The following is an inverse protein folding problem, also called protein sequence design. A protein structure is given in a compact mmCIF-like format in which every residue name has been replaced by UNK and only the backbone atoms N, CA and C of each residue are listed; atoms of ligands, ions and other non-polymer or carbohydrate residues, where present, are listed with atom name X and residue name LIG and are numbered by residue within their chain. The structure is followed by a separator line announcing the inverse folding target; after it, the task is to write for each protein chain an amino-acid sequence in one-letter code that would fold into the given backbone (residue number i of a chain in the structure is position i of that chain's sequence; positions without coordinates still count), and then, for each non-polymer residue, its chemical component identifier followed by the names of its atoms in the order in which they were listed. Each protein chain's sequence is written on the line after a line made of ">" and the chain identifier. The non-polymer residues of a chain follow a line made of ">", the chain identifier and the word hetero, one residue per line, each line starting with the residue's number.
data_IF_303721421062
#
_entry.id   IF_303721421062
#
_cell.length_a   1.000
_cell.length_b   1.000
_cell.length_c   1.000
_cell.angle_alpha   90.00
_cell.angle_beta   90.00
_cell.angle_gamma   90.00
#
_symmetry.space_group_name_H-M   'P 1'
#
loop_
_entity.id
_entity.type
_entity.pdbx_description
1 polymer ?
#
# COMPACT_ATOMS: atom_id res chain seq x y z
N UNK A 1 50.00 21.98 -68.51
CA UNK A 1 49.74 21.53 -67.19
C UNK A 1 48.64 21.39 -66.25
N UNK A 2 48.02 20.44 -66.06
CA UNK A 2 46.60 20.28 -65.46
C UNK A 2 47.13 21.15 -64.04
N UNK A 3 45.93 22.28 -63.63
CA UNK A 3 45.21 22.31 -62.26
C UNK A 3 43.48 21.82 -62.22
N UNK A 4 43.34 21.08 -61.63
CA UNK A 4 41.76 20.51 -61.95
C UNK A 4 41.49 20.92 -60.54
N UNK A 5 40.58 21.82 -59.80
CA UNK A 5 39.48 22.22 -59.12
C UNK A 5 37.99 21.39 -58.87
N UNK A 6 37.72 20.84 -58.78
CA UNK A 6 36.38 19.67 -58.67
C UNK A 6 35.45 20.51 -57.57
N UNK A 7 34.62 21.16 -57.63
CA UNK A 7 34.01 21.96 -56.49
C UNK A 7 32.88 20.81 -56.25
N UNK A 8 32.47 20.16 -55.08
CA UNK A 8 31.20 19.18 -54.65
C UNK A 8 30.17 20.08 -54.55
N UNK A 9 28.89 18.89 -54.98
CA UNK A 9 27.81 19.73 -54.77
C UNK A 9 27.19 18.79 -54.22
N UNK A 10 26.49 19.65 -53.13
CA UNK A 10 25.75 18.63 -52.07
C UNK A 10 24.61 18.73 -52.45
N UNK A 11 23.62 17.08 -52.41
CA UNK A 11 21.92 17.07 -52.59
C UNK A 11 21.46 17.83 -50.69
N UNK A 12 20.40 18.76 -50.79
CA UNK A 12 19.78 19.01 -49.86
C UNK A 12 18.76 18.00 -49.85
N UNK A 13 18.59 17.16 -48.53
CA UNK A 13 17.60 16.36 -48.45
C UNK A 13 16.44 17.05 -47.49
N UNK A 14 15.13 16.93 -48.18
CA UNK A 14 14.44 17.13 -47.28
C UNK A 14 13.83 16.47 -46.97
N UNK A 15 14.47 16.41 -45.50
CA UNK A 15 13.14 15.56 -44.50
C UNK A 15 12.25 15.90 -43.94
N UNK A 16 11.03 15.45 -44.77
CA UNK A 16 9.21 15.50 -44.71
C UNK A 16 8.80 15.26 -43.15
N UNK A 17 9.16 16.06 -42.14
CA UNK A 17 8.79 15.19 -40.67
C UNK A 17 7.01 15.58 -40.49
N UNK A 18 6.52 14.14 -40.90
CA UNK A 18 4.90 13.84 -40.72
C UNK A 18 4.96 13.83 -38.92
N UNK A 19 4.28 14.98 -38.48
CA UNK A 19 4.03 15.13 -37.04
C UNK A 19 2.21 14.39 -36.96
N UNK A 20 2.35 13.00 -36.52
CA UNK A 20 1.25 12.55 -36.60
C UNK A 20 0.72 12.69 -34.77
N UNK A 21 -0.03 13.84 -34.61
CA UNK A 21 -0.89 14.02 -34.39
C UNK A 21 -2.07 12.79 -33.84
N UNK A 22 -1.58 12.03 -32.59
CA UNK A 22 -2.88 10.79 -32.83
C UNK A 22 -3.52 11.27 -31.71
N UNK A 23 -4.57 12.01 -32.52
CA UNK A 23 -5.28 12.22 -31.57
C UNK A 23 -6.64 10.45 -31.06
N UNK A 24 -6.81 10.15 -30.05
CA UNK A 24 -7.43 8.89 -30.00
C UNK A 24 -8.93 9.58 -30.22
N UNK A 25 -8.70 9.08 -31.55
CA UNK A 25 -10.55 8.64 -31.77
C UNK A 25 -10.63 7.11 -31.74
N UNK A 26 -11.63 7.27 -30.41
CA UNK A 26 -12.18 6.02 -30.47
C UNK A 26 -13.44 5.90 -31.98
N UNK A 27 -13.24 5.09 -32.47
CA UNK A 27 -13.88 4.04 -33.06
C UNK A 27 -15.78 4.01 -32.46
N UNK A 28 -16.65 4.32 -33.33
CA UNK A 28 -17.99 4.29 -33.28
C UNK A 28 -18.04 4.40 -31.44
N UNK A 29 -18.72 4.93 -30.84
CA UNK A 29 -19.07 4.90 -29.32
C UNK A 29 -20.03 3.42 -28.77
N UNK A 30 -19.28 2.48 -28.58
CA UNK A 30 -20.39 1.10 -28.26
C UNK A 30 -21.18 1.14 -27.37
N UNK A 31 -22.32 0.75 -27.48
CA UNK A 31 -23.18 1.13 -26.62
C UNK A 31 -23.17 0.77 -24.94
N UNK A 32 -23.69 1.13 -24.39
CA UNK A 32 -23.60 1.54 -22.42
C UNK A 32 -23.78 0.13 -21.98
N UNK A 33 -23.06 -1.02 -21.06
CA UNK A 33 -23.43 -1.83 -20.50
C UNK A 33 -23.98 -1.41 -19.46
N UNK A 34 -23.92 -0.28 -18.90
CA UNK A 34 -24.95 0.15 -18.09
C UNK A 34 -24.37 1.58 -17.90
N UNK A 35 -24.77 1.48 -16.07
CA UNK A 35 -23.99 3.32 -15.43
C UNK A 35 -23.69 3.04 -13.88
N UNK A 36 -22.31 3.40 -13.65
CA UNK A 36 -22.48 3.51 -12.27
C UNK A 36 -22.59 5.34 -11.80
N UNK A 37 -22.59 5.10 -10.41
CA UNK A 37 -22.73 6.88 -9.95
C UNK A 37 -22.74 6.79 -8.38
N UNK A 38 -21.20 7.44 -8.29
CA UNK A 38 -20.57 8.03 -7.26
C UNK A 38 -21.74 9.34 -6.24
N UNK A 39 -22.36 9.60 -4.90
CA UNK A 39 -22.46 10.86 -4.37
C UNK A 39 -21.51 11.20 -3.28
N UNK A 40 -20.80 12.36 -3.50
CA UNK A 40 -19.49 12.62 -2.27
C UNK A 40 -20.96 12.98 -1.11
N UNK A 41 -21.02 12.55 0.07
CA UNK A 41 -21.88 12.72 0.85
C UNK A 41 -21.65 14.39 1.72
N UNK A 42 -20.46 14.30 2.64
CA UNK A 42 -20.62 15.35 3.56
C UNK A 42 -19.26 16.06 3.09
N UNK A 43 -18.38 15.08 2.82
CA UNK A 43 -17.14 15.23 2.45
C UNK A 43 -16.31 15.39 0.96
N UNK A 44 -15.88 16.05 0.66
CA UNK A 44 -15.17 15.72 -0.81
C UNK A 44 -14.25 15.07 -0.98
N UNK A 45 -15.08 14.09 -2.25
CA UNK A 45 -13.83 13.23 -2.85
C UNK A 45 -13.42 13.39 -3.75
N UNK A 46 -12.10 12.86 -3.84
CA UNK A 46 -10.90 13.63 -4.84
C UNK A 46 -10.19 12.47 -5.44
N UNK A 47 -9.71 11.95 -6.53
CA UNK A 47 -8.62 10.67 -6.74
C UNK A 47 -8.96 9.53 -5.90
N UNK A 48 -9.77 9.40 -4.85
CA UNK A 48 -10.26 8.04 -3.99
C UNK A 48 -10.46 6.92 -4.76
N UNK A 49 -9.90 5.74 -4.42
CA UNK A 49 -10.89 4.48 -4.82
C UNK A 49 -12.36 4.03 -4.38
N UNK A 50 -12.93 4.14 -5.39
CA UNK A 50 -14.49 3.69 -5.55
C UNK A 50 -14.55 2.25 -5.71
N UNK A 51 -15.62 1.62 -5.29
CA UNK A 51 -16.19 0.44 -5.38
C UNK A 51 -17.57 -0.34 -5.89
N UNK A 52 -18.44 -0.64 -6.63
CA UNK A 52 -19.41 -1.40 -6.26
C UNK A 52 -19.74 -3.01 -6.75
N UNK A 53 -20.68 -3.26 -5.96
CA UNK A 53 -20.50 -4.82 -6.07
C UNK A 53 -21.31 -5.04 -7.41
N UNK A 54 -21.14 -5.68 -8.22
CA UNK A 54 -21.53 -6.19 -9.68
C UNK A 54 -22.72 -7.14 -9.37
N UNK A 55 -23.81 -6.65 -9.79
CA UNK A 55 -25.22 -8.02 -9.66
C UNK A 55 -24.49 -9.46 -10.42
N UNK A 56 -24.89 -10.30 -9.67
CA UNK A 56 -24.75 -11.90 -10.41
C UNK A 56 -24.79 -12.28 -12.20
N UNK A 57 -25.93 -11.54 -12.56
CA UNK A 57 -26.29 -11.42 -14.15
C UNK A 57 -25.99 -10.18 -14.23
N UNK A 58 -25.97 -10.01 -15.45
CA UNK A 58 -25.72 -8.75 -16.48
C UNK A 58 -24.90 -7.61 -16.96
N UNK A 59 -23.46 -8.57 -16.58
CA UNK A 59 -22.10 -7.63 -16.66
C UNK A 59 -21.07 -8.90 -17.19
N UNK A 60 -21.38 -9.04 -18.94
CA UNK A 60 -20.27 -10.35 -19.26
C UNK A 60 -18.90 -9.63 -19.60
N UNK A 61 -18.30 -8.75 -19.89
CA UNK A 61 -17.77 -8.29 -20.01
C UNK A 61 -16.72 -8.11 -19.32
N UNK A 62 -15.12 -9.03 -19.80
CA UNK A 62 -14.36 -9.59 -18.80
C UNK A 62 -13.41 -8.13 -18.57
N UNK A 63 -13.48 -7.01 -19.84
CA UNK A 63 -12.74 -5.42 -19.53
C UNK A 63 -13.51 -4.52 -19.73
N UNK A 64 -13.69 -3.66 -18.71
CA UNK A 64 -14.65 -2.61 -18.73
C UNK A 64 -13.55 -1.61 -18.56
N UNK A 65 -14.54 -0.32 -19.09
CA UNK A 65 -13.71 1.04 -18.78
C UNK A 65 -14.93 1.72 -18.56
N UNK A 66 -14.54 3.04 -17.91
CA UNK A 66 -15.79 3.91 -17.87
C UNK A 66 -15.40 5.22 -18.67
N UNK A 67 -16.94 6.03 -18.47
CA UNK A 67 -16.92 7.19 -19.24
C UNK A 67 -17.72 7.66 -18.51
N UNK A 68 -17.42 9.55 -18.04
CA UNK A 68 -18.24 10.21 -17.26
C UNK A 68 -19.54 10.53 -18.38
N UNK A 69 -20.54 10.72 -17.99
CA UNK A 69 -21.50 11.16 -18.72
C UNK A 69 -21.79 12.68 -18.86
N UNK A 70 -21.27 13.19 -17.91
CA UNK A 70 -21.05 14.52 -18.51
C UNK A 70 -19.98 15.72 -19.32
N UNK A 71 -18.61 14.26 -19.35
CA UNK A 71 -17.98 14.93 -20.26
C UNK A 71 -17.94 14.61 -21.40
N UNK A 72 -17.39 16.14 -22.31
CA UNK A 72 -17.92 15.99 -23.71
C UNK A 72 -17.30 15.48 -24.41
N UNK A 73 -15.63 15.15 -23.93
CA UNK A 73 -14.52 14.66 -24.65
C UNK A 73 -14.75 13.09 -24.56
N UNK A 74 -15.35 12.82 -23.91
CA UNK A 74 -15.88 11.08 -23.50
C UNK A 74 -14.28 10.44 -23.12
N UNK A 75 -13.28 11.06 -22.29
CA UNK A 75 -12.37 10.44 -21.11
C UNK A 75 -12.64 9.50 -21.13
N UNK A 76 -11.52 8.35 -21.57
CA UNK A 76 -11.77 6.94 -20.72
C UNK A 76 -11.06 6.53 -19.22
N UNK A 77 -11.95 6.50 -18.58
CA UNK A 77 -11.20 6.51 -17.57
C UNK A 77 -11.16 4.82 -17.04
N UNK A 78 -9.75 4.41 -16.52
CA UNK A 78 -9.44 3.00 -16.19
C UNK A 78 -10.78 2.23 -15.09
N UNK A 79 -10.95 1.37 -15.16
CA UNK A 79 -11.64 0.17 -14.43
C UNK A 79 -11.71 -1.04 -14.42
N UNK A 80 -11.63 -1.60 -13.20
CA UNK A 80 -11.03 -3.13 -13.04
C UNK A 80 -12.09 -4.09 -11.90
N UNK A 81 -12.25 -5.39 -12.36
CA UNK A 81 -13.25 -6.22 -12.20
C UNK A 81 -12.39 -6.99 -11.40
N UNK A 82 -12.73 -6.63 -9.73
CA UNK A 82 -11.92 -7.38 -8.96
C UNK A 82 -13.17 -9.11 -8.91
N UNK A 83 -12.63 -10.38 -9.16
CA UNK A 83 -12.99 -11.75 -8.77
C UNK A 83 -13.48 -11.98 -7.60
N UNK A 84 -14.40 -12.21 -6.72
CA UNK A 84 -14.66 -13.27 -5.69
C UNK A 84 -15.02 -14.30 -5.67
N UNK A 85 -14.86 -15.29 -4.99
CA UNK A 85 -14.93 -16.54 -5.11
C UNK A 85 -16.05 -16.89 -4.53
N UNK A 86 -16.42 -16.33 -3.21
CA UNK A 86 -17.93 -16.50 -1.97
C UNK A 86 -18.42 -15.23 -2.05
N UNK A 87 -18.44 -14.19 -3.12
CA UNK A 87 -19.00 -13.12 -3.25
C UNK A 87 -19.12 -12.51 -4.15
N UNK A 88 -20.30 -11.65 -4.82
CA UNK A 88 -20.25 -10.86 -5.70
C UNK A 88 -18.97 -10.39 -6.03
N UNK A 89 -18.81 -10.51 -7.32
CA UNK A 89 -17.47 -9.62 -8.46
C UNK A 89 -17.73 -7.80 -7.45
N UNK A 90 -16.66 -6.93 -7.75
CA UNK A 90 -16.27 -5.47 -7.73
C UNK A 90 -15.78 -4.75 -8.78
N UNK A 91 -16.46 -4.26 -9.16
CA UNK A 91 -15.82 -3.09 -9.68
C UNK A 91 -15.15 -1.79 -9.30
N UNK A 92 -14.09 -1.86 -9.91
CA UNK A 92 -13.21 -0.64 -8.74
C UNK A 92 -13.10 0.43 -10.14
N UNK A 93 -13.12 1.60 -10.05
CA UNK A 93 -11.89 2.95 -10.33
C UNK A 93 -11.66 3.98 -9.24
N UNK A 94 -11.10 4.55 -9.97
CA UNK A 94 -10.84 6.01 -9.40
C UNK A 94 -11.73 7.25 -10.08
N UNK A 95 -12.44 8.08 -9.47
CA UNK A 95 -12.65 9.09 -10.28
C UNK A 95 -12.08 10.07 -10.64
N UNK A 96 -11.38 10.57 -11.93
CA UNK A 96 -10.49 11.98 -11.47
C UNK A 96 -11.16 13.00 -11.14
N UNK A 97 -10.58 13.73 -10.31
CA UNK A 97 -10.44 15.26 -9.64
C UNK A 97 -11.73 15.11 -8.76
N UNK A 98 -12.05 16.23 -8.63
CA UNK A 98 -12.59 16.71 -7.26
C UNK A 98 -14.51 16.34 -7.49
N UNK A 99 -15.37 15.53 -6.70
CA UNK A 99 -16.53 15.63 -6.33
C UNK A 99 -17.28 16.34 -5.38
N UNK A 100 -17.47 17.51 -5.86
CA UNK A 100 -17.73 18.28 -4.59
C UNK A 100 -19.26 17.74 -3.46
N UNK A 101 -18.74 18.28 -2.04
CA UNK A 101 -19.99 17.99 -1.14
C UNK A 101 -21.55 17.80 -1.86
N UNK A 102 -22.32 16.64 -1.41
CA UNK A 102 -23.83 16.60 -2.14
C UNK A 102 -23.48 16.47 -3.40
N UNK A 103 -22.82 16.57 -4.15
CA UNK A 103 -22.82 16.47 -5.99
C UNK A 103 -22.99 14.95 -6.11
N UNK A 104 -23.05 14.17 -7.43
CA UNK A 104 -23.33 13.05 -8.14
C UNK A 104 -22.72 12.99 -8.92
N UNK A 105 -22.00 12.02 -9.47
CA UNK A 105 -21.20 11.60 -11.06
C UNK A 105 -21.74 10.70 -11.07
N UNK A 106 -22.18 10.57 -12.57
CA UNK A 106 -22.41 9.20 -13.34
C UNK A 106 -21.27 9.09 -14.40
N UNK A 107 -20.98 7.87 -14.33
CA UNK A 107 -20.24 6.63 -15.03
C UNK A 107 -21.37 5.88 -16.04
N UNK A 108 -21.00 6.08 -17.85
CA UNK A 108 -21.14 5.25 -18.40
C UNK A 108 -20.37 3.60 -18.17
N UNK A 109 -20.74 2.56 -17.95
CA UNK A 109 -19.84 1.62 -18.56
C UNK A 109 -19.96 1.12 -19.47
N UNK A 110 -18.37 0.89 -20.26
CA UNK A 110 -18.33 0.30 -21.54
C UNK A 110 -17.44 -1.10 -22.06
N UNK A 111 -17.31 -1.59 -22.58
CA UNK A 111 -16.77 -2.95 -22.81
C UNK A 111 -15.50 -2.31 -23.31
N UNK A 112 -14.09 -3.10 -23.17
CA UNK A 112 -13.22 -2.68 -23.34
C UNK A 112 -11.58 -2.65 -22.39
N UNK A 113 -10.55 -1.94 -22.74
CA UNK A 113 -9.77 -1.48 -22.09
C UNK A 113 -9.54 0.24 -22.01
N UNK A 114 -9.67 0.79 -20.89
CA UNK A 114 -8.50 2.34 -20.90
C UNK A 114 -7.29 1.98 -20.39
N UNK A 115 -5.91 2.77 -21.10
CA UNK A 115 -5.37 2.48 -20.41
C UNK A 115 -5.32 3.68 -19.49
N UNK A 116 -4.25 3.30 -18.29
CA UNK A 116 -3.80 4.41 -17.25
C UNK A 116 -2.69 5.13 -17.79
N UNK A 117 -2.43 6.40 -17.13
CA UNK A 117 -1.69 7.40 -17.28
C UNK A 117 -0.29 6.64 -17.20
N UNK A 118 -0.26 6.02 -15.85
CA UNK A 118 1.36 4.83 -15.79
C UNK A 118 0.94 3.65 -15.65
N UNK A 119 1.41 2.69 -16.04
CA UNK A 119 1.19 0.78 -15.69
C UNK A 119 2.15 0.66 -14.59
N UNK A 120 0.88 0.25 -13.96
CA UNK A 120 1.19 -0.49 -12.22
C UNK A 120 1.57 -1.76 -12.43
N UNK A 121 2.81 -2.86 -12.24
CA UNK A 121 3.11 -3.72 -12.28
C UNK A 121 3.60 -4.20 -11.07
N UNK A 122 4.12 -5.63 -11.28
CA UNK A 122 4.75 -6.42 -10.21
C UNK A 122 6.03 -7.11 -10.45
N UNK A 123 6.89 -6.58 -10.60
CA UNK A 123 8.19 -7.58 -10.64
C UNK A 123 8.67 -8.11 -9.78
N UNK A 124 8.76 -9.92 -9.88
CA UNK A 124 9.88 -10.54 -9.21
C UNK A 124 10.85 -10.25 -9.44
N UNK A 125 11.90 -10.30 -8.54
CA UNK A 125 13.13 -9.95 -8.59
C UNK A 125 14.32 -11.14 -8.19
N UNK A 126 13.70 -12.38 -7.99
CA UNK A 126 13.55 -13.68 -6.97
C UNK A 126 14.39 -13.47 -5.72
N UNK A 127 14.15 -12.10 -5.43
CA UNK A 127 14.00 -11.84 -3.75
C UNK A 127 13.04 -11.11 -3.35
N UNK A 128 12.13 -10.64 -4.11
CA UNK A 128 10.87 -9.49 -3.48
C UNK A 128 10.22 -9.50 -4.88
N UNK A 129 8.82 -9.40 -4.52
CA UNK A 129 7.86 -8.38 -5.04
C UNK A 129 7.65 -7.12 -5.04
N UNK A 130 8.58 -6.63 -6.26
CA UNK A 130 8.17 -5.11 -6.64
C UNK A 130 7.25 -4.37 -7.03
N UNK A 131 6.30 -3.89 -6.26
CA UNK A 131 5.45 -2.95 -7.56
C UNK A 131 5.87 -1.67 -7.80
N UNK A 132 5.85 -1.44 -9.05
CA UNK A 132 5.86 -0.04 -10.26
C UNK A 132 5.16 0.44 -10.57
N UNK A 133 5.03 1.95 -10.43
CA UNK A 133 4.02 2.34 -11.38
C UNK A 133 4.84 3.54 -12.85
N UNK A 134 4.65 2.88 -13.75
CA UNK A 134 6.02 3.13 -14.39
C UNK A 134 6.79 2.83 -14.28
N UNK A 135 7.75 3.63 -14.74
CA UNK A 135 9.50 3.72 -14.30
C UNK A 135 9.41 3.30 -12.93
N UNK A 136 8.46 4.03 -11.65
CA UNK A 136 8.76 4.56 -10.43
C UNK A 136 8.96 3.80 -9.60
N UNK A 137 9.68 3.12 -9.18
CA UNK A 137 9.11 1.86 -7.40
C UNK A 137 8.60 2.15 -6.56
N UNK A 138 7.79 1.54 -6.17
CA UNK A 138 6.51 1.98 -4.74
C UNK A 138 7.04 1.44 -3.55
N UNK A 139 7.11 -0.12 -3.68
CA UNK A 139 7.16 -0.86 -2.89
C UNK A 139 8.18 -2.14 -3.20
N UNK A 140 8.64 -2.64 -2.20
CA UNK A 140 9.23 -4.26 -2.33
C UNK A 140 8.92 -4.71 -1.31
N UNK A 141 8.41 -6.21 -1.17
CA UNK A 141 7.91 -7.36 -0.36
C UNK A 141 9.06 -8.20 -0.59
N UNK A 142 10.19 -8.20 0.44
CA UNK A 142 10.81 -9.66 0.60
C UNK A 142 10.28 -10.74 0.98
N UNK A 143 10.11 -11.36 0.32
CA UNK A 143 9.84 -13.29 -0.10
C UNK A 143 10.96 -14.04 0.76
N UNK A 144 12.09 -13.30 -0.04
CA UNK A 144 13.12 -14.42 0.21
C UNK A 144 14.03 -13.92 1.10
N UNK A 145 14.79 -14.87 2.48
CA UNK A 145 15.63 -14.53 3.41
C UNK A 145 17.05 -13.71 2.87
N UNK A 146 16.82 -12.53 3.61
CA UNK A 146 18.35 -11.45 3.45
C UNK A 146 18.38 -11.54 4.64
N UNK A 147 19.77 -11.76 3.84
CA UNK A 147 21.22 -11.99 4.82
C UNK A 147 21.64 -10.27 5.82
N UNK A 148 21.65 -10.50 6.79
CA UNK A 148 22.35 -8.85 6.93
C UNK A 148 24.15 -8.75 6.87
N UNK A 149 24.18 -7.84 6.37
CA UNK A 149 25.58 -7.34 6.64
C UNK A 149 26.82 -8.13 7.23
N UNK A 150 27.68 -8.30 6.42
CA UNK A 150 28.91 -9.51 7.23
C UNK A 150 29.30 -8.74 8.61
N UNK A 151 29.72 -7.67 9.06
CA UNK A 151 29.52 -6.83 10.14
C UNK A 151 28.45 -7.03 11.15
N UNK A 152 27.30 -7.86 10.99
CA UNK A 152 26.18 -7.91 11.96
C UNK A 152 26.13 -9.68 12.24
N UNK A 153 25.34 -9.71 13.72
CA UNK A 153 25.17 -11.29 13.37
C UNK A 153 24.03 -12.09 12.73
N UNK A 154 24.16 -12.77 11.87
CA UNK A 154 23.91 -14.09 10.92
C UNK A 154 22.06 -14.17 11.21
N UNK A 155 21.83 -13.79 12.64
CA UNK A 155 20.31 -13.61 13.44
C UNK A 155 19.70 -12.85 12.77
N UNK A 156 20.19 -11.30 12.61
CA UNK A 156 19.24 -10.45 12.23
C UNK A 156 18.40 -10.54 10.75
N UNK A 157 19.02 -11.59 10.00
CA UNK A 157 18.28 -11.73 8.26
C UNK A 157 16.81 -12.13 8.85
N UNK A 158 15.93 -11.46 7.57
CA UNK A 158 14.74 -12.30 7.94
C UNK A 158 14.00 -12.05 6.73
N UNK A 159 13.17 -12.44 6.60
CA UNK A 159 11.74 -12.18 4.88
C UNK A 159 10.31 -11.61 5.71
N UNK A 160 9.39 -12.03 4.97
CA UNK A 160 8.48 -11.35 5.30
C UNK A 160 8.10 -10.20 6.10
N UNK A 161 8.41 -8.89 4.68
CA UNK A 161 8.76 -7.34 5.60
C UNK A 161 9.04 -6.69 3.98
N UNK A 162 8.07 -5.22 3.98
CA UNK A 162 8.00 -4.40 3.14
C UNK A 162 9.26 -3.66 3.55
N UNK A 163 10.66 -3.87 2.31
CA UNK A 163 11.66 -2.65 2.28
C UNK A 163 12.20 -3.08 1.01
N UNK A 164 12.81 -2.16 0.04
CA UNK A 164 12.65 -0.45 0.71
C UNK A 164 11.48 -0.21 0.31
N UNK A 165 10.42 1.31 0.68
CA UNK A 165 9.67 1.89 0.22
C UNK A 165 9.88 3.56 -0.11
N UNK A 166 9.34 3.73 -1.26
CA UNK A 166 9.30 5.06 -1.92
C UNK A 166 8.47 5.96 -2.23
N UNK A 167 9.10 7.25 -1.89
CA UNK A 167 8.16 8.35 -2.38
C UNK A 167 7.48 8.41 -3.84
N UNK A 168 6.84 9.30 -4.41
CA UNK A 168 6.59 9.69 -5.93
C UNK A 168 8.18 10.01 -6.21
N UNK A 169 8.96 11.32 -6.19
CA UNK A 169 10.09 11.33 -6.08
C UNK A 169 11.34 10.86 -5.66
N UNK A 170 11.09 9.52 -5.49
CA UNK A 170 12.09 7.96 -5.68
C UNK A 170 13.35 8.36 -4.11
N UNK A 171 12.32 8.99 -3.14
CA UNK A 171 13.75 8.95 -1.47
C UNK A 171 12.76 7.79 -1.00
N UNK A 172 13.75 6.96 -0.36
CA UNK A 172 13.44 5.88 0.25
C UNK A 172 13.09 6.00 1.49
N UNK A 173 11.69 6.28 2.37
CA UNK A 173 11.19 6.31 3.67
C UNK A 173 10.75 4.97 4.06
N UNK A 174 11.72 3.82 4.33
CA UNK A 174 11.75 3.03 5.09
C UNK A 174 13.71 2.28 5.16
N UNK A 175 14.21 1.76 6.36
CA UNK A 175 15.09 1.19 6.16
C UNK A 175 15.13 -0.10 7.56
N UNK A 176 16.77 -0.86 6.69
CA UNK A 176 16.82 -2.57 6.90
C UNK A 176 18.26 -2.09 7.68
N UNK A 177 18.13 -2.85 8.85
CA UNK A 177 19.67 -2.93 9.29
C UNK A 177 20.18 -2.00 9.91
N UNK A 178 18.96 -0.82 10.19
CA UNK A 178 19.55 0.38 10.93
C UNK A 178 21.05 0.27 11.77
N UNK A 179 21.57 1.06 12.15
CA UNK A 179 23.25 0.27 12.57
C UNK A 179 23.09 0.65 14.15
N UNK A 180 21.49 1.07 14.51
CA UNK A 180 21.70 1.04 16.00
C UNK A 180 20.71 0.28 16.58
N UNK A 181 19.79 -0.81 15.57
CA UNK A 181 18.96 -0.98 16.25
C UNK A 181 18.20 -2.44 15.17
N UNK A 182 19.58 -3.32 14.67
CA UNK A 182 19.61 -4.15 13.44
C UNK A 182 18.48 -5.23 12.99
N UNK A 183 17.63 -5.39 14.09
CA UNK A 183 16.64 -6.25 13.86
C UNK A 183 15.24 -5.47 12.91
N UNK A 184 15.17 -4.46 13.48
CA UNK A 184 14.21 -3.48 12.31
C UNK A 184 14.66 -3.59 10.87
N UNK A 185 13.45 -3.96 9.96
CA UNK A 185 12.79 -4.33 8.29
C UNK A 185 11.87 -3.78 8.36
N UNK A 186 11.83 -2.47 7.52
CA UNK A 186 10.84 -1.74 6.95
C UNK A 186 9.60 -1.32 7.61
N UNK A 187 8.66 -2.30 6.68
CA UNK A 187 7.37 -2.88 7.07
C UNK A 187 7.14 -3.53 7.61
N UNK A 188 6.97 -4.36 8.97
CA UNK A 188 6.17 -5.67 9.33
C UNK A 188 5.36 -6.03 10.27
N UNK A 189 5.00 -6.68 10.96
CA UNK A 189 3.70 -7.10 12.31
C UNK A 189 4.02 -7.94 13.02
N UNK A 190 4.70 -8.23 13.92
CA UNK A 190 5.35 -8.75 14.91
C UNK A 190 4.92 -8.76 16.83
N UNK A 191 5.25 -9.01 17.39
CA UNK A 191 4.59 -9.18 18.98
C UNK A 191 5.68 -9.53 19.65
N UNK A 192 6.69 -8.92 20.62
CA UNK A 192 7.30 -8.45 21.41
C UNK A 192 7.32 -9.67 22.83
N UNK A 193 6.30 -9.35 23.47
CA UNK A 193 5.75 -10.44 24.48
C UNK A 193 4.62 -11.21 23.98
N UNK A 194 4.87 -12.52 24.07
CA UNK A 194 3.84 -13.53 23.61
C UNK A 194 4.28 -14.88 24.12
N UNK A 195 3.22 -15.49 24.71
CA UNK A 195 3.46 -16.67 25.57
C UNK A 195 2.08 -18.40 24.45
N UNK A 196 3.58 -18.56 24.06
CA UNK A 196 2.77 -19.88 23.16
C UNK A 196 2.72 -21.14 23.72
N UNK A 197 1.73 -21.47 24.21
CA UNK A 197 1.62 -23.37 24.83
C UNK A 197 2.50 -23.09 26.25
N UNK A 198 2.01 -21.89 26.95
CA UNK A 198 2.92 -22.31 28.18
C UNK A 198 4.73 -21.32 28.44
N UNK A 199 4.89 -20.99 26.95
CA UNK A 199 6.21 -21.16 27.08
C UNK A 199 6.01 -18.96 26.86
N UNK A 200 7.11 -18.45 27.41
CA UNK A 200 7.40 -17.06 26.81
C UNK A 200 8.20 -16.89 25.51
N UNK A 201 7.55 -16.41 24.31
CA UNK A 201 7.83 -16.49 23.10
C UNK A 201 8.31 -14.91 22.78
N UNK A 202 8.94 -14.69 21.50
CA UNK A 202 9.08 -13.48 21.20
C UNK A 202 9.37 -12.90 19.48
N UNK A 203 8.53 -12.74 18.46
CA UNK A 203 8.65 -12.96 17.55
C UNK A 203 9.21 -11.49 16.63
N UNK A 204 9.16 -10.87 17.57
CA UNK A 204 9.89 -9.12 17.00
C UNK A 204 11.69 -9.22 17.22
N UNK A 205 12.04 -9.47 18.14
CA UNK A 205 13.20 -9.48 18.78
C UNK A 205 14.27 -10.77 18.32
N UNK A 206 14.76 -10.86 16.56
CA UNK A 206 15.45 -12.08 16.28
C UNK A 206 16.35 -12.56 17.22
N UNK A 207 17.54 -11.62 17.91
CA UNK A 207 18.44 -11.99 18.96
C UNK A 207 17.45 -12.88 20.04
N UNK A 208 16.46 -12.38 20.43
CA UNK A 208 16.01 -13.83 21.33
C UNK A 208 16.13 -14.85 21.10
N UNK A 209 16.44 -15.35 20.18
CA UNK A 209 16.06 -16.92 19.63
C UNK A 209 14.55 -17.94 19.96
N UNK A 210 13.72 -17.16 20.36
CA UNK A 210 12.79 -17.61 20.89
C UNK A 210 11.68 -17.28 19.46
N UNK A 211 11.46 -16.64 19.08
CA UNK A 211 10.25 -16.63 17.69
C UNK A 211 11.00 -15.62 16.33
N UNK A 212 10.45 -16.20 15.07
CA UNK A 212 10.59 -15.08 14.22
C UNK A 212 9.42 -15.45 13.09
N UNK A 213 9.70 -14.58 12.19
CA UNK A 213 8.29 -14.13 11.72
C UNK A 213 9.18 -14.92 10.10
N UNK A 214 8.42 -15.51 9.21
CA UNK A 214 8.91 -15.89 8.09
C UNK A 214 7.97 -16.13 6.60
N UNK A 215 8.66 -15.77 5.14
CA UNK A 215 7.44 -15.85 4.21
C UNK A 215 7.38 -17.63 4.46
N UNK A 216 6.15 -17.78 3.95
CA UNK A 216 5.22 -19.39 3.73
C UNK A 216 5.31 -19.45 2.23
N UNK A 217 4.07 -18.76 1.56
CA UNK A 217 4.25 -18.84 -0.01
C UNK A 217 3.29 -17.33 -0.42
N UNK A 218 3.08 -17.31 -2.09
CA UNK A 218 2.61 -16.76 -2.80
C UNK A 218 1.18 -17.31 -2.63
N UNK A 219 0.43 -16.75 -2.40
CA UNK A 219 -0.93 -17.08 -2.51
C UNK A 219 -1.34 -16.50 -3.88
N UNK A 220 -1.36 -15.27 -4.29
CA UNK A 220 -1.91 -14.76 -5.44
C UNK A 220 -1.11 -13.41 -5.75
N UNK A 221 -0.87 -13.48 -7.30
CA UNK A 221 -0.80 -12.14 -7.73
C UNK A 221 -1.29 -11.50 -9.03
N UNK A 222 -2.04 -10.09 -8.73
CA UNK A 222 -2.62 -9.49 -10.35
C UNK A 222 -2.15 -8.42 -10.33
N UNK A 223 -2.18 -7.53 -11.88
CA UNK A 223 -2.00 -6.35 -11.98
C UNK A 223 -2.84 -5.87 -12.88
N UNK A 224 -3.79 -4.65 -12.62
CA UNK A 224 -4.46 -3.95 -12.92
C UNK A 224 -4.48 -2.46 -13.83
N UNK A 225 -5.38 -2.32 -14.42
CA UNK A 225 -4.96 -0.53 -14.71
C UNK A 225 -5.40 0.33 -13.31
N UNK A 226 -6.56 -0.07 -11.96
CA UNK A 226 -6.99 0.64 -10.76
C UNK A 226 -5.65 0.22 -9.94
N UNK A 227 -5.52 -0.86 -9.73
CA UNK A 227 -4.79 -1.32 -8.51
C UNK A 227 -3.94 -2.74 -8.98
N UNK A 228 -3.01 -3.11 -8.17
CA UNK A 228 -1.82 -3.88 -8.36
C UNK A 228 -2.36 -4.55 -6.66
N UNK A 229 -2.11 -6.38 -7.00
CA UNK A 229 -2.19 -7.00 -5.86
C UNK A 229 -1.90 -8.15 -5.24
N UNK A 230 -0.77 -8.66 -4.45
CA UNK A 230 -0.48 -9.09 -4.01
C UNK A 230 -0.60 -9.56 -2.73
N UNK A 231 -1.32 -11.36 -2.49
CA UNK A 231 -1.67 -12.01 -1.46
C UNK A 231 -0.46 -13.26 -0.99
N UNK A 232 -0.11 -12.72 0.44
CA UNK A 232 1.37 -13.94 0.80
C UNK A 232 0.78 -14.22 1.92
N UNK A 233 1.52 -15.11 2.55
CA UNK A 233 1.66 -16.15 3.58
C UNK A 233 2.59 -15.65 4.41
N UNK A 234 2.26 -15.46 5.54
CA UNK A 234 3.54 -16.03 6.51
C UNK A 234 3.37 -16.39 7.65
N UNK A 235 4.30 -16.85 8.46
CA UNK A 235 4.47 -17.75 9.60
C UNK A 235 5.01 -17.07 11.26
N UNK A 236 4.43 -16.88 12.17
CA UNK A 236 5.06 -16.69 13.17
C UNK A 236 5.55 -18.03 13.92
N UNK A 237 6.69 -18.06 14.18
CA UNK A 237 7.20 -19.29 14.47
C UNK A 237 7.70 -19.61 15.69
N UNK A 238 7.64 -20.06 16.69
CA UNK A 238 7.93 -20.12 18.08
C UNK A 238 8.98 -21.24 18.17
N UNK A 239 9.97 -20.68 18.51
CA UNK A 239 11.58 -21.78 18.47
C UNK A 239 11.98 -22.21 20.26
N UNK A 240 10.96 -22.26 21.03
CA UNK A 240 11.45 -22.24 22.69
C UNK A 240 10.53 -23.68 22.73
N UNK A 241 10.27 -24.59 22.07
CA UNK A 241 9.66 -26.05 22.22
C UNK A 241 11.01 -26.63 21.64
N UNK A 242 10.66 -28.25 21.38
CA UNK A 242 11.24 -29.00 21.02
C UNK A 242 12.03 -29.53 19.39
N UNK A 243 10.82 -28.20 19.21
CA UNK A 243 10.86 -28.25 17.15
C UNK A 243 10.14 -26.74 17.11
N UNK A 244 10.66 -26.35 15.90
CA UNK A 244 10.88 -24.72 15.39
C UNK A 244 8.59 -25.12 14.97
N UNK A 245 7.96 -24.26 15.69
CA UNK A 245 6.50 -25.06 15.54
C UNK A 245 5.94 -23.75 15.17
N UNK A 246 5.19 -22.83 13.87
CA UNK A 246 4.08 -22.31 13.70
C UNK A 246 3.32 -22.24 14.63
N UNK A 247 3.31 -20.52 15.09
CA UNK A 247 2.01 -20.30 16.24
C UNK A 247 0.83 -19.65 15.34
N UNK A 248 1.34 -18.73 14.57
CA UNK A 248 0.05 -17.93 13.66
C UNK A 248 0.55 -18.38 11.81
N UNK A 249 -0.36 -18.27 11.45
CA UNK A 249 -0.16 -17.88 9.93
C UNK A 249 -1.12 -16.30 9.45
N UNK A 250 -0.38 -15.52 8.98
CA UNK A 250 -0.49 -14.28 9.01
C UNK A 250 -0.87 -14.39 7.11
N UNK A 251 -1.64 -14.10 6.67
CA UNK A 251 -2.23 -13.43 5.14
C UNK A 251 -2.28 -12.23 5.20
N UNK A 252 -1.17 -11.59 4.20
CA UNK A 252 -1.57 -10.45 4.07
C UNK A 252 -1.47 -10.00 2.16
N UNK A 253 -2.94 -8.86 2.29
CA UNK A 253 -3.39 -8.35 1.28
C UNK A 253 -2.46 -7.45 0.84
N UNK A 254 -2.03 -7.08 0.04
CA UNK A 254 -1.10 -5.61 -0.35
C UNK A 254 -1.53 -5.19 -1.85
N UNK A 255 -2.43 -4.36 -1.81
CA UNK A 255 -2.76 -3.23 -2.90
C UNK A 255 -2.37 -2.14 -2.73
N UNK A 256 -1.62 -2.25 -4.07
CA UNK A 256 -1.21 -0.95 -4.53
C UNK A 256 -2.12 0.13 -5.22
N UNK A 257 -2.56 1.17 -5.48
CA UNK A 257 -3.43 2.09 -6.18
C UNK A 257 -2.54 2.67 -6.93
N UNK A 258 -3.40 3.02 -8.58
CA UNK A 258 -2.80 3.15 -9.26
C UNK A 258 -3.54 5.03 -9.49
N UNK A 259 -3.30 5.85 -8.85
CA UNK A 259 -3.80 7.15 -8.85
C UNK A 259 -4.07 8.01 -10.31
N UNK A 260 -4.77 8.52 -10.83
CA UNK A 260 -4.97 9.17 -12.01
C UNK A 260 -4.25 10.50 -12.50
N UNK A 261 -3.12 11.24 -11.33
CA UNK A 261 -2.68 11.87 -11.60
C UNK A 261 -1.47 11.61 -11.77
N UNK A 262 -0.54 11.87 -13.12
CA UNK A 262 0.42 11.83 -13.29
C UNK A 262 1.91 12.02 -12.50
N UNK A 263 1.53 12.87 -12.08
CA UNK A 263 2.78 13.47 -10.59
C UNK A 263 1.55 13.71 -9.35
N UNK A 264 1.63 12.49 -8.86
CA UNK A 264 0.72 12.54 -7.80
C UNK A 264 1.45 13.08 -6.45
N UNK A 265 0.58 13.47 -5.67
CA UNK A 265 1.35 14.15 -4.80
C UNK A 265 1.84 12.73 -3.41
N UNK A 266 1.57 11.34 -3.12
CA UNK A 266 1.86 10.59 -2.41
C UNK A 266 1.64 8.80 -3.23
N UNK A 267 2.29 7.93 -2.79
CA UNK A 267 2.08 6.83 -3.36
C UNK A 267 0.79 6.09 -2.19
N UNK A 268 -0.39 5.38 -2.67
CA UNK A 268 -1.14 4.95 -2.01
C UNK A 268 -0.85 3.34 -1.67
N UNK A 269 -1.30 2.54 -0.81
CA UNK A 269 -1.02 1.35 -0.58
C UNK A 269 -1.74 0.96 0.76
N UNK A 270 -2.71 -0.20 0.28
CA UNK A 270 -3.55 -1.19 1.47
C UNK A 270 -2.63 -2.01 2.40
N UNK A 271 -2.77 -2.90 3.36
CA UNK A 271 -2.72 -4.03 3.58
C UNK A 271 -3.53 -3.92 4.51
N UNK A 272 -4.28 -5.28 4.30
CA UNK A 272 -5.25 -6.40 5.43
C UNK A 272 -4.29 -7.45 5.63
N UNK A 273 -4.49 -7.79 7.06
CA UNK A 273 -3.75 -8.76 7.67
C UNK A 273 -4.66 -9.56 8.76
N UNK A 274 -4.92 -10.60 7.53
CA UNK A 274 -5.51 -11.57 8.61
C UNK A 274 -4.87 -13.08 9.18
N UNK A 275 -4.62 -12.87 10.48
CA UNK A 275 -3.74 -13.71 11.22
C UNK A 275 -4.60 -14.39 11.86
N UNK A 276 -4.70 -15.92 12.47
CA UNK A 276 -4.77 -16.91 12.84
C UNK A 276 -4.12 -17.45 13.50
N UNK A 277 -4.07 -18.31 14.58
CA UNK A 277 -3.75 -19.39 14.95
C UNK A 277 -3.60 -20.96 13.77
N UNK A 278 -2.17 -21.17 14.03
CA UNK A 278 -1.87 -22.60 13.02
C UNK A 278 -1.79 -23.62 13.35
N UNK A 279 -2.46 -23.77 15.41
CA UNK A 279 -2.78 -25.11 15.99
C UNK A 279 -3.78 -24.08 16.73
N UNK A 280 -4.49 -25.75 17.27
CA UNK A 280 -5.41 -25.41 18.32
C UNK A 280 -5.23 -24.29 19.86
N UNK A 281 -3.76 -24.02 19.81
CA UNK A 281 -3.32 -23.25 20.64
C UNK A 281 -3.50 -22.03 20.46
N UNK A 282 -4.22 -20.99 21.80
CA UNK A 282 -4.03 -19.64 21.86
C UNK A 282 -2.70 -18.93 21.38
N UNK A 283 -1.99 -18.28 21.05
CA UNK A 283 -1.39 -17.39 21.44
C UNK A 283 -1.39 -16.06 22.03
N UNK A 284 -1.20 -16.78 23.30
CA UNK A 284 -1.21 -15.44 24.69
C UNK A 284 -0.39 -14.27 24.53
N UNK A 285 -1.08 -12.92 24.45
CA UNK A 285 -0.51 -11.50 23.93
C UNK A 285 -0.65 -10.93 25.76
N UNK A 286 0.44 -10.91 26.47
CA UNK A 286 0.16 -10.12 27.63
C UNK A 286 0.11 -8.62 27.87
N UNK A 287 -0.12 -7.76 28.42
CA UNK A 287 0.35 -6.19 28.27
C UNK A 287 1.70 -5.87 28.37
N UNK A 288 1.93 -5.07 27.26
CA UNK A 288 3.37 -4.38 27.27
C UNK A 288 3.21 -3.45 26.20
N UNK A 289 4.40 -2.70 25.84
CA UNK A 289 4.43 -1.40 25.43
C UNK A 289 4.09 -1.12 23.85
N UNK A 290 4.24 -2.04 23.07
CA UNK A 290 4.26 -2.35 21.47
C UNK A 290 4.09 -3.94 21.04
N UNK A 291 3.44 -4.27 19.71
CA UNK A 291 3.83 -5.31 19.07
C UNK A 291 2.52 -5.03 18.17
N UNK A 292 2.47 -5.99 16.73
CA UNK A 292 1.26 -4.83 15.92
C UNK A 292 2.09 -4.38 14.75
N UNK A 293 1.43 -3.70 13.93
CA UNK A 293 2.07 -3.36 12.76
C UNK A 293 3.10 -2.35 12.74
N UNK A 294 4.28 -2.37 12.51
CA UNK A 294 5.71 -1.37 12.78
C UNK A 294 6.31 -1.40 11.19
N UNK A 295 6.45 0.45 11.26
CA UNK A 295 7.73 0.81 10.02
C UNK A 295 8.71 1.63 11.26
N UNK A 296 10.28 0.79 10.52
CA UNK A 296 11.41 1.38 10.69
C UNK A 296 11.38 3.07 9.14
N UNK A 297 11.66 4.20 9.84
CA UNK A 297 12.11 4.97 9.11
C UNK A 297 13.35 5.30 8.15
N UNK A 298 13.16 6.19 7.08
CA UNK A 298 14.17 6.10 6.19
C UNK A 298 16.02 6.07 7.09
N UNK A 299 16.82 5.56 6.41
CA UNK A 299 18.18 5.92 6.43
C UNK A 299 18.54 7.16 6.54
N UNK A 300 19.44 7.17 7.70
CA UNK A 300 19.77 8.79 8.23
C UNK A 300 18.70 9.65 8.89
N UNK A 301 17.57 9.44 9.06
CA UNK A 301 16.85 9.57 10.02
C UNK A 301 16.98 9.39 11.11
N UNK A 302 16.83 10.62 12.22
CA UNK A 302 17.33 10.53 13.66
C UNK A 302 16.88 11.38 14.24
N UNK A 303 16.53 11.23 15.38
CA UNK A 303 15.86 12.17 16.71
C UNK A 303 15.73 13.47 16.62
N UNK A 304 16.46 14.59 15.24
CA UNK A 304 16.66 15.64 15.27
C UNK A 304 16.53 16.13 14.19
N UNK A 305 16.29 15.17 13.00
CA UNK A 305 15.67 15.57 11.80
C UNK A 305 14.58 14.26 11.36
N UNK A 306 13.98 13.41 12.31
CA UNK A 306 12.30 12.89 12.15
C UNK A 306 11.76 13.33 13.21
N UNK A 307 10.29 13.50 12.41
CA UNK A 307 9.21 13.81 12.99
C UNK A 307 8.14 13.53 13.23
N UNK A 308 6.87 13.05 14.25
CA UNK A 308 5.88 12.40 14.27
C UNK A 308 4.63 13.59 14.23
N UNK A 309 3.88 12.79 13.69
CA UNK A 309 2.06 13.09 14.00
C UNK A 309 1.03 12.76 14.07
N UNK A 310 0.17 12.93 15.28
CA UNK A 310 -0.74 12.06 15.37
C UNK A 310 -2.30 13.07 14.77
N UNK A 311 -3.30 11.87 14.53
CA UNK A 311 -4.57 12.73 13.58
C UNK A 311 -4.79 13.53 15.00
N UNK A 312 -4.76 13.41 16.49
CA UNK A 312 -5.06 14.36 17.39
C UNK A 312 -4.08 15.49 18.00
N UNK A 313 -3.54 15.89 16.30
CA UNK A 313 -1.90 16.69 16.83
C UNK A 313 -0.79 16.56 17.80
N UNK A 314 -0.77 15.37 18.08
CA UNK A 314 0.34 15.04 19.51
C UNK A 314 2.02 14.99 18.35
N UNK A 315 2.78 15.23 18.98
CA UNK A 315 4.12 14.78 18.51
C UNK A 315 5.27 13.84 18.70
N UNK A 316 5.73 13.56 18.48
CA UNK A 316 7.10 12.46 19.32
C UNK A 316 7.20 12.57 21.05
N UNK A 317 6.97 14.24 21.61
CA UNK A 317 6.93 14.42 23.02
C UNK A 317 5.75 13.90 24.03
N UNK A 318 4.36 14.09 22.71
CA UNK A 318 3.48 13.28 24.16
C UNK A 318 2.34 13.02 22.77
N UNK A 319 2.87 12.03 21.95
CA UNK A 319 1.63 11.04 21.26
C UNK A 319 2.32 9.74 21.63
N UNK A 320 3.26 9.61 21.99
CA UNK A 320 2.99 7.78 22.68
C UNK A 320 1.99 7.38 23.51
N UNK A 321 2.03 6.12 22.80
CA UNK A 321 0.78 5.82 23.19
C UNK A 321 -0.85 6.22 22.77
N UNK A 322 -0.64 7.41 22.25
CA UNK A 322 -1.51 7.91 21.38
C UNK A 322 -2.81 6.98 20.93
N UNK A 323 -4.23 7.44 20.82
CA UNK A 323 -4.79 6.46 20.24
C UNK A 323 -5.61 7.64 18.70
N UNK A 324 -5.19 6.95 18.11
CA UNK A 324 -5.01 8.54 16.97
C UNK A 324 -5.36 7.53 15.68
N UNK A 325 -6.44 7.95 14.63
CA UNK A 325 -6.79 7.49 13.34
C UNK A 325 -5.78 7.50 12.52
N UNK A 326 -4.67 7.72 12.51
CA UNK A 326 -3.52 7.97 11.87
C UNK A 326 -2.38 8.30 12.71
N UNK A 327 -1.64 8.21 12.20
CA UNK A 327 -0.52 8.79 12.52
C UNK A 327 0.67 9.12 11.48
N UNK A 328 1.62 10.02 10.99
CA UNK A 328 2.80 10.03 10.16
C UNK A 328 4.02 10.12 10.78
N UNK A 329 5.25 9.32 9.96
CA UNK A 329 6.68 9.47 10.58
C UNK A 329 7.36 10.33 9.11
N UNK A 330 7.89 11.25 9.16
CA UNK A 330 8.46 11.84 8.31
C UNK A 330 9.91 12.16 8.97
N UNK A 331 10.74 12.49 7.53
CA UNK A 331 11.92 12.94 8.03
C UNK A 331 12.88 13.12 6.93
N UNK A 332 13.99 13.89 6.88
CA UNK A 332 15.29 13.70 6.03
C UNK A 332 16.75 13.28 6.56
N UNK A 333 17.41 13.32 5.62
CA UNK A 333 18.67 12.59 5.62
C UNK A 333 19.65 13.68 6.15
N UNK A 334 19.49 15.05 5.82
CA UNK A 334 20.52 16.34 6.53
C UNK A 334 19.85 17.47 6.53
N UNK A 335 20.19 18.66 6.75
CA UNK A 335 19.62 19.81 6.79
C UNK A 335 19.62 20.85 5.44
N UNK A 336 18.75 21.10 4.36
CA UNK A 336 18.25 21.33 3.10
C UNK A 336 18.31 20.40 2.39
N UNK A 337 18.14 19.07 2.46
CA UNK A 337 17.57 18.41 1.90
C UNK A 337 15.87 18.20 2.15
N UNK A 338 14.83 18.08 1.11
CA UNK A 338 13.21 18.46 1.41
C UNK A 338 13.34 16.72 1.62
N UNK A 339 11.82 17.26 2.79
CA UNK A 339 11.51 16.33 3.70
C UNK A 339 10.73 14.92 2.59
N UNK A 340 10.63 13.72 3.77
CA UNK A 340 9.85 12.44 2.93
C UNK A 340 9.52 11.76 3.84
N UNK A 341 8.08 10.80 3.62
CA UNK A 341 7.17 10.60 4.83
C UNK A 341 6.22 9.24 4.86
N UNK A 342 5.72 9.10 5.29
CA UNK A 342 5.03 7.84 6.07
C UNK A 342 3.77 7.70 6.28
N UNK A 343 3.04 8.15 6.28
CA UNK A 343 1.59 8.12 7.19
C UNK A 343 1.07 6.93 7.18
N UNK A 344 0.63 5.94 8.35
CA UNK A 344 -0.58 5.11 8.39
C UNK A 344 -1.99 5.60 8.75
N UNK A 345 -2.80 4.93 8.64
CA UNK A 345 -4.08 4.92 8.17
C UNK A 345 -4.79 3.96 9.42
N UNK A 346 -5.10 4.09 10.44
CA UNK A 346 -6.09 2.49 10.84
C UNK A 346 -7.17 2.83 10.57
N UNK A 347 -8.19 1.11 10.55
CA UNK A 347 -9.71 1.31 10.37
C UNK A 347 -10.48 1.35 11.43
N UNK A 348 -11.93 1.68 11.59
CA UNK A 348 -12.52 1.52 12.35
C UNK A 348 -12.92 0.12 13.20
N UNK A 349 -12.99 -1.00 12.06
CA UNK A 349 -13.13 -2.64 12.59
C UNK A 349 -11.84 -3.29 12.79
N UNK A 350 -10.64 -2.76 13.08
CA UNK A 350 -9.51 -3.43 13.74
C UNK A 350 -9.77 -3.43 15.36
N UNK A 351 -9.43 -4.29 16.00
CA UNK A 351 -9.35 -4.34 17.15
C UNK A 351 -8.61 -3.33 18.24
N UNK A 352 -9.47 -3.07 19.40
CA UNK A 352 -9.14 -2.15 19.89
C UNK A 352 -9.43 -0.58 19.34
N UNK A 353 -9.20 -0.54 17.93
CA UNK A 353 -9.49 0.63 17.03
C UNK A 353 -9.95 1.86 18.52
N UNK A 354 -9.63 3.33 17.60
CA UNK A 354 -7.84 3.25 17.31
C UNK A 354 -6.69 2.92 18.38
N UNK A 355 -6.16 2.07 17.97
CA UNK A 355 -5.28 1.38 18.88
C UNK A 355 -4.24 2.51 18.83
N UNK A 356 -3.56 2.07 20.25
CA UNK A 356 -2.36 3.25 20.23
C UNK A 356 -1.28 3.07 19.39
N UNK A 357 -0.61 4.41 19.31
CA UNK A 357 0.59 4.23 18.88
C UNK A 357 1.74 3.93 19.68
N UNK A 358 3.07 3.18 18.77
CA UNK A 358 4.08 3.50 19.63
C UNK A 358 4.60 3.99 19.31
N UNK A 359 5.43 5.69 19.49
CA UNK A 359 6.39 6.69 19.45
C UNK A 359 7.43 6.43 19.73
N UNK A 360 8.70 6.49 19.15
CA UNK A 360 9.71 5.67 19.68
C UNK A 360 10.26 6.79 20.27
N UNK A 361 10.95 6.89 21.63
CA UNK A 361 11.60 8.88 22.17
C UNK A 361 12.77 9.45 21.27
N UNK A 362 13.26 8.21 20.43
CA UNK A 362 14.52 8.49 20.28
C UNK A 362 15.08 7.81 18.25
N UNK A 363 13.91 7.09 18.00
CA UNK A 363 14.14 6.46 16.71
C UNK A 363 13.40 7.04 16.10
N UNK A 364 13.39 7.08 14.03
CA UNK A 364 12.54 6.74 13.77
C UNK A 364 11.60 5.67 13.47
N UNK A 365 10.67 5.14 14.69
CA UNK A 365 9.87 4.00 14.92
C UNK A 365 8.92 4.26 15.50
N UNK A 366 7.71 3.48 14.49
CA UNK A 366 5.84 3.97 14.39
C UNK A 366 5.84 2.37 14.67
N UNK A 367 4.91 2.20 15.61
CA UNK A 367 4.07 0.70 15.37
C UNK A 367 2.57 1.19 15.88
N UNK A 368 1.24 0.62 15.07
CA UNK A 368 0.31 0.72 15.40
C UNK A 368 -0.59 -0.76 16.85
N UNK A 369 -0.61 -0.48 18.18
CA UNK A 369 -0.54 -1.47 18.70
C UNK A 369 -1.47 -1.72 19.30
N UNK A 370 -2.04 -2.59 19.56
CA UNK A 370 -3.11 -3.00 21.02
C UNK A 370 -3.02 -3.19 22.46
N UNK A 371 -0.98 -3.60 22.18
CA UNK A 371 -0.89 -3.82 23.80
C UNK A 371 -0.76 -3.72 25.01
N UNK A 372 -0.82 -1.99 24.81
CA UNK A 372 -0.87 -1.35 25.71
C UNK A 372 -2.30 -1.58 26.45
N UNK A 373 -3.02 -2.16 26.24
CA UNK A 373 -4.54 -1.77 26.87
C UNK A 373 -4.77 -3.15 27.32
N UNK A 374 -3.90 -3.63 27.68
CA UNK A 374 -4.27 -4.48 28.79
C UNK A 374 -4.05 -6.34 27.85
N UNK A 375 -3.65 -7.65 28.40
CA UNK A 375 -3.78 -8.86 28.48
C UNK A 375 -4.81 -9.39 27.08
N UNK A 376 -4.23 -10.16 26.10
CA UNK A 376 -5.07 -10.46 25.08
C UNK A 376 -4.90 -11.88 24.55
N UNK A 377 -5.28 -12.37 23.82
CA UNK A 377 -5.16 -13.51 22.81
C UNK A 377 -5.70 -13.49 21.54
N UNK A 378 -4.80 -14.11 20.51
CA UNK A 378 -5.35 -14.91 19.56
C UNK A 378 -6.00 -15.97 19.63
N UNK A 379 -7.51 -15.82 19.36
CA UNK A 379 -8.16 -17.25 19.72
C UNK A 379 -8.22 -17.79 18.11
N UNK A 380 -8.06 -19.60 18.48
CA UNK A 380 -7.49 -19.92 17.46
C UNK A 380 -9.18 -20.68 16.57
N UNK A 381 -9.85 -19.91 17.04
CA UNK A 381 -11.30 -20.05 16.00
C UNK A 381 -12.10 -18.70 15.62
N UNK A 382 -11.13 -17.57 15.80
CA UNK A 382 -11.61 -16.49 15.22
C UNK A 382 -10.19 -15.79 14.47
N UNK A 383 -10.01 -15.43 13.08
CA UNK A 383 -8.87 -14.29 12.87
C UNK A 383 -9.14 -12.93 13.53
N UNK A 384 -7.74 -12.42 13.89
CA UNK A 384 -7.56 -11.20 14.16
C UNK A 384 -7.20 -10.41 12.60
N UNK A 385 -8.39 -9.49 11.87
CA UNK A 385 -7.85 -9.01 11.47
C UNK A 385 -7.44 -7.45 11.13
N UNK A 386 -6.75 -7.01 10.37
CA UNK A 386 -6.26 -5.73 11.04
C UNK A 386 -6.29 -4.92 9.66
N UNK A 387 -6.36 -3.72 9.55
CA UNK A 387 -6.80 -2.95 7.63
C UNK A 387 -6.09 -1.84 7.87
N UNK A 388 -4.91 -1.85 7.03
CA UNK A 388 -4.25 -0.42 7.37
C UNK A 388 -4.24 0.49 5.76
N UNK A 389 -4.13 1.52 5.42
CA UNK A 389 -4.00 2.14 4.22
C UNK A 389 -2.66 3.07 4.55
N UNK A 390 -1.82 3.25 3.82
CA UNK A 390 -0.36 3.76 4.07
C UNK A 390 -0.35 4.83 2.67
N UNK A 391 0.31 6.10 3.34
CA UNK A 391 0.43 7.11 2.43
C UNK A 391 1.80 7.45 2.22
N UNK A 392 2.64 8.02 1.05
CA UNK A 392 3.88 7.90 1.46
C UNK A 392 4.14 9.03 0.48
N UNK A 393 5.07 9.93 0.95
CA UNK A 393 4.39 11.35 0.28
C UNK A 393 6.20 12.17 0.51
N UNK A 394 6.59 13.12 -0.65
CA UNK A 394 7.42 14.01 -0.72
C UNK A 394 7.28 15.19 -0.20
N UNK A 395 7.04 15.18 1.72
CA UNK A 395 7.09 16.08 2.64
C UNK A 395 7.01 15.78 4.09
N UNK A 396 6.17 16.72 4.79
CA UNK A 396 5.71 16.06 5.86
C UNK A 396 4.14 15.60 5.51
N UNK A 397 3.61 15.07 6.82
CA UNK A 397 1.93 14.95 7.27
C UNK A 397 1.21 15.24 5.64
N UNK A 398 0.27 15.21 5.07
CA UNK A 398 -0.31 15.77 4.38
C UNK A 398 -1.44 16.54 4.52
N UNK A 399 -1.70 17.68 4.50
CA UNK A 399 -2.69 18.47 5.03
C UNK A 399 -3.78 17.62 4.70
N UNK A 400 -4.47 16.63 3.89
CA UNK A 400 -5.82 16.21 3.89
C UNK A 400 -5.86 14.91 4.04
N UNK A 401 -4.70 14.92 5.05
CA UNK A 401 -4.70 13.11 5.92
C UNK A 401 -6.20 12.86 6.59
N UNK A 402 -6.57 13.66 7.26
CA UNK A 402 -7.80 13.61 7.85
C UNK A 402 -9.19 13.11 6.52
N UNK A 403 -9.10 14.02 5.61
CA UNK A 403 -10.00 13.53 4.90
C UNK A 403 -9.61 12.08 4.39
N UNK A 404 -8.52 12.05 3.58
CA UNK A 404 -8.32 10.65 3.33
C UNK A 404 -8.48 9.66 4.33
N UNK A 405 -8.63 9.83 5.57
CA UNK A 405 -8.91 9.20 6.62
C UNK A 405 -10.48 8.84 6.58
N UNK A 406 -11.18 9.74 6.34
CA UNK A 406 -12.41 9.51 6.24
C UNK A 406 -13.19 8.81 5.04
N UNK A 407 -12.53 8.65 4.20
CA UNK A 407 -12.91 8.08 2.35
C UNK A 407 -12.13 6.90 2.96
N UNK A 408 -11.27 6.10 3.46
CA UNK A 408 -10.59 5.10 3.68
C UNK A 408 -11.84 4.45 5.09
N UNK A 409 -11.81 5.25 6.13
CA UNK A 409 -13.03 4.45 6.90
C UNK A 409 -14.54 3.82 6.74
N UNK A 410 -14.74 5.25 5.73
CA UNK A 410 -15.96 5.16 5.36
C UNK A 410 -16.06 5.90 3.60
N UNK A 411 -16.03 4.24 3.18
CA UNK A 411 -15.83 4.33 1.85
C UNK A 411 -17.07 5.03 1.04
N UNK A 412 -16.65 5.26 -0.02
CA UNK A 412 -18.26 6.21 -0.49
C UNK A 412 -19.30 5.09 -1.16
N UNK A 413 -20.51 5.11 -1.04
CA UNK A 413 -21.17 3.83 -1.97
C UNK A 413 -21.00 4.67 -3.25
N UNK A 414 -21.46 3.40 -4.56
CA UNK A 414 -21.92 3.62 -6.09
C UNK A 414 -22.77 2.67 -6.18
N UNK A 415 -24.10 3.02 -6.64
CA UNK A 415 -24.94 2.39 -7.19
C UNK A 415 -24.23 2.52 -8.53
N UNK A 416 -25.25 1.18 -9.38
CA UNK A 416 -25.05 0.37 -10.61
C UNK A 416 -26.27 0.09 -11.35
N UNK A 417 -26.74 0.65 -12.40
CA UNK A 417 -28.05 0.22 -13.32
C UNK A 417 -27.35 -0.51 -14.35
N UNK A 418 -27.33 -1.47 -14.42
CA UNK A 418 -26.99 -2.69 -15.93
C UNK A 418 -27.96 -2.20 -16.90
N UNK A 419 -27.44 -2.22 -18.45
CA UNK A 419 -28.61 -2.63 -19.08
C UNK A 419 -28.78 -3.59 -19.35
N UNK A 420 -30.43 -3.90 -19.80
CA UNK A 420 -30.90 -5.44 -19.95
C UNK A 420 -30.43 -6.05 -21.29
N UNK A 421 -29.88 -7.26 -21.27
CA UNK A 421 -29.27 -7.88 -21.84
C UNK A 421 -30.00 -8.02 -23.23
#
# INVERSE_FOLDING_TARGET
>A
MRLSLTWLQSPLFFILLLIFNTTNHLEAAEESLGTVSITAEKTPLENEPVCVELPETGLTAEQVYLVESADADKTAIPAQIEKRKQSADLLWWIPPGETPAGKTRVFQIKAGTASPQQKLTIKDTDKAYQFMIGDHPVLSYNYKHINPPESLDPLYGRSAHIHPIWTPAGKIVSDEFPPDHAHQSGQFLAFTKAVFEGRPTNFWEIKSQKGRVRFKNLVYKQTGPVYAELIVTQEHVDLTGESETPALLETWFIRVWNQPAKDPEFWMYDITSDLRCATESPLKLPEYHYGGMAIRGGRGWTRENCEFLTANGKTRANGNHDRARWCDISGRTETGVPWSGFTILTHPDNFRFPEPVRIHPSMPYLVFTPCPLGDWEIDPKEPLISHYRCLVHDGPALARTDTLWQHYANPTKANIKLTAP
#
